data_IF_522349049749
#
_entry.id   IF_522349049749
#
_cell.length_a   1.000
_cell.length_b   1.000
_cell.length_c   1.000
_cell.angle_alpha   90.00
_cell.angle_beta   90.00
_cell.angle_gamma   90.00
#
_symmetry.space_group_name_H-M   'P 1'
#
loop_
_entity.id
_entity.type
_entity.pdbx_description
1 polymer ?
#
# COMPACT_ATOMS: atom_id res chain seq x y z
N UNK A 1 -13.11 -27.67 -10.14
CA UNK A 1 -12.70 -26.36 -10.10
C UNK A 1 -11.79 -26.22 -10.60
N UNK A 2 -11.20 -25.14 -10.79
CA UNK A 2 -9.92 -24.98 -11.56
C UNK A 2 -9.07 -24.28 -10.13
N UNK A 3 -8.20 -24.53 -9.08
CA UNK A 3 -7.20 -24.35 -7.94
C UNK A 3 -6.17 -23.57 -7.93
N UNK A 4 -5.55 -21.92 -8.23
CA UNK A 4 -4.55 -21.41 -8.63
C UNK A 4 -3.80 -21.06 -7.28
N UNK A 5 -3.00 -21.80 -7.18
CA UNK A 5 -1.79 -20.99 -5.89
C UNK A 5 -0.85 -20.42 -6.67
N UNK A 6 -1.34 -18.84 -6.22
CA UNK A 6 -0.37 -17.89 -6.86
C UNK A 6 1.38 -17.95 -6.12
N UNK A 7 1.86 -17.55 -6.87
CA UNK A 7 3.75 -17.44 -6.33
C UNK A 7 3.66 -17.23 -5.15
N UNK A 8 3.66 -15.81 -4.89
CA UNK A 8 3.93 -15.30 -3.87
C UNK A 8 3.25 -16.07 -2.49
N UNK A 9 1.70 -16.73 -2.37
CA UNK A 9 1.64 -17.53 -1.52
C UNK A 9 2.30 -19.11 -1.31
N UNK A 10 3.44 -19.57 -2.27
CA UNK A 10 3.91 -20.82 -2.57
C UNK A 10 5.47 -20.64 -1.94
N UNK A 11 5.51 -19.00 -2.15
CA UNK A 11 6.60 -18.19 -1.43
C UNK A 11 6.76 -18.66 0.30
N UNK A 12 5.60 -17.82 0.53
CA UNK A 12 5.00 -17.62 2.02
C UNK A 12 5.29 -19.03 2.23
N UNK A 13 4.20 -20.10 1.90
CA UNK A 13 4.24 -21.02 2.09
C UNK A 13 5.39 -21.87 2.31
N UNK A 14 6.27 -21.75 1.53
CA UNK A 14 8.10 -22.79 2.03
C UNK A 14 8.48 -21.97 3.08
N UNK A 15 8.08 -20.67 3.68
CA UNK A 15 8.88 -20.26 4.82
C UNK A 15 8.16 -20.25 6.09
N UNK A 16 6.76 -20.76 6.25
CA UNK A 16 5.87 -21.39 7.57
C UNK A 16 6.30 -22.52 7.65
N UNK A 17 7.02 -23.70 6.71
CA UNK A 17 7.09 -25.29 7.22
C UNK A 17 7.58 -26.23 6.18
N UNK A 18 8.32 -27.04 6.04
CA UNK A 18 8.84 -27.77 5.02
C UNK A 18 7.45 -28.34 4.30
N UNK A 19 6.38 -29.07 5.07
CA UNK A 19 4.92 -29.83 5.00
C UNK A 19 4.04 -28.69 4.08
N UNK A 20 4.12 -27.52 3.97
CA UNK A 20 2.89 -26.48 4.35
C UNK A 20 2.57 -26.49 2.47
N UNK A 21 3.61 -26.36 1.74
CA UNK A 21 3.47 -26.52 0.73
C UNK A 21 3.11 -27.82 -0.16
N UNK A 22 3.05 -28.95 0.41
CA UNK A 22 2.45 -30.12 0.27
C UNK A 22 0.83 -30.30 0.91
N UNK A 23 1.04 -29.65 1.90
CA UNK A 23 -0.42 -29.24 2.51
C UNK A 23 -1.36 -28.49 1.65
N UNK A 24 -0.69 -27.31 1.42
CA UNK A 24 -1.80 -26.30 0.30
C UNK A 24 -1.94 -27.42 -1.36
N UNK A 25 -1.56 -28.37 -1.48
CA UNK A 25 -1.89 -29.33 -2.72
C UNK A 25 -2.52 -29.95 -2.56
N UNK A 26 -2.52 -30.60 -1.24
CA UNK A 26 -3.64 -32.01 -0.55
C UNK A 26 -5.30 -30.22 -0.39
N UNK A 27 -5.15 -29.42 0.02
CA UNK A 27 -5.87 -28.41 0.34
C UNK A 27 -6.67 -28.10 -1.21
N UNK A 28 -6.02 -27.41 -2.37
CA UNK A 28 -5.93 -27.05 -3.64
C UNK A 28 -7.27 -28.35 -3.97
N UNK A 29 -6.33 -29.76 -3.87
CA UNK A 29 -7.34 -30.83 -4.32
C UNK A 29 -8.78 -31.05 -3.98
N UNK A 30 -8.72 -30.97 -2.41
CA UNK A 30 -9.97 -30.91 -1.85
C UNK A 30 -10.72 -29.41 -2.70
N UNK A 31 -10.51 -28.50 -2.50
CA UNK A 31 -11.03 -27.26 -2.72
C UNK A 31 -11.83 -27.20 -4.44
N UNK A 32 -10.62 -27.92 -4.96
CA UNK A 32 -11.17 -28.72 -6.78
C UNK A 32 -12.99 -29.76 -6.75
N UNK A 33 -12.56 -30.17 -5.64
CA UNK A 33 -14.35 -31.26 -5.63
C UNK A 33 -14.98 -30.21 -4.77
N UNK A 34 -14.58 -29.74 -3.83
CA UNK A 34 -15.69 -28.99 -2.53
C UNK A 34 -15.23 -27.77 -2.49
N UNK A 35 -15.66 -26.59 -3.03
CA UNK A 35 -15.34 -24.90 -3.29
C UNK A 35 -16.01 -24.42 -2.12
N UNK A 36 -17.20 -25.29 -1.19
CA UNK A 36 -17.10 -24.16 -0.56
C UNK A 36 -17.23 -25.30 0.51
N UNK A 37 -16.11 -25.40 1.11
CA UNK A 37 -15.80 -26.05 2.20
C UNK A 37 -15.38 -25.39 3.42
N UNK A 38 -15.10 -24.14 2.57
CA UNK A 38 -14.29 -22.98 3.72
C UNK A 38 -15.50 -22.41 4.31
N UNK A 39 -15.27 -21.30 5.84
CA UNK A 39 -16.06 -20.53 6.12
C UNK A 39 -16.05 -19.33 5.80
N UNK A 40 -17.10 -17.98 5.95
CA UNK A 40 -17.02 -16.63 5.66
C UNK A 40 -16.18 -16.11 6.95
N UNK A 41 -14.84 -15.65 6.07
CA UNK A 41 -13.72 -15.09 6.75
C UNK A 41 -14.55 -13.55 7.63
N UNK A 42 -13.98 -12.89 8.05
CA UNK A 42 -14.02 -11.19 8.29
C UNK A 42 -13.72 -10.43 7.20
N UNK A 43 -13.07 -11.28 5.80
CA UNK A 43 -12.69 -10.45 5.06
C UNK A 43 -13.57 -10.94 4.13
N UNK A 44 -14.38 -9.41 3.24
CA UNK A 44 -15.15 -9.58 2.12
C UNK A 44 -14.71 -10.57 1.07
N UNK A 45 -15.76 -11.24 0.72
CA UNK A 45 -15.58 -12.56 -0.72
C UNK A 45 -14.40 -13.41 -0.18
N UNK A 46 -13.97 -13.45 1.07
CA UNK A 46 -12.46 -14.70 1.54
C UNK A 46 -13.43 -15.74 2.12
N UNK A 47 -13.38 -16.70 1.74
CA UNK A 47 -13.43 -17.92 2.94
C UNK A 47 -12.33 -18.90 3.02
N UNK A 48 -12.62 -18.97 4.54
CA UNK A 48 -11.52 -19.66 5.15
C UNK A 48 -11.44 -21.34 5.20
N UNK A 49 -10.39 -21.81 5.02
CA UNK A 49 -10.43 -23.62 5.11
C UNK A 49 -9.39 -23.58 6.45
N UNK A 50 -9.34 -24.39 7.77
CA UNK A 50 -8.62 -25.11 8.57
C UNK A 50 -7.63 -25.89 8.18
N UNK A 51 -6.73 -26.09 8.14
CA UNK A 51 -5.50 -27.20 8.08
C UNK A 51 -5.10 -28.30 9.14
N UNK A 52 -5.63 -29.05 9.40
CA UNK A 52 -4.10 -29.21 10.71
C UNK A 52 -2.97 -30.08 10.45
N UNK A 53 -2.36 -29.37 10.64
CA UNK A 53 -1.22 -29.38 10.45
C UNK A 53 -0.34 -30.67 10.55
N UNK A 54 -0.48 -31.45 12.14
CA UNK A 54 -0.18 -33.15 12.39
C UNK A 54 -0.17 -33.93 11.62
N UNK A 55 -1.39 -33.59 10.37
CA UNK A 55 -1.40 -34.41 9.18
C UNK A 55 -0.03 -34.43 8.15
N UNK A 56 0.49 -33.66 8.34
CA UNK A 56 1.78 -34.12 7.76
C UNK A 56 2.98 -33.73 8.40
N UNK A 57 4.68 -33.78 7.90
CA UNK A 57 5.38 -33.39 8.37
C UNK A 57 5.79 -31.33 7.59
N UNK A 58 6.56 -31.48 9.21
CA UNK A 58 6.77 -30.38 9.64
C UNK A 58 6.24 -29.20 8.70
N UNK A 59 4.69 -28.96 9.72
CA UNK A 59 3.45 -28.42 9.04
C UNK A 59 3.14 -27.73 10.53
N UNK A 60 2.71 -26.26 10.55
CA UNK A 60 1.86 -25.92 12.09
C UNK A 60 0.08 -26.08 11.40
N UNK A 61 -0.67 -26.10 12.42
CA UNK A 61 -2.01 -25.70 12.03
C UNK A 61 -2.26 -24.26 11.21
N UNK A 62 -3.04 -24.64 10.00
CA UNK A 62 -3.11 -23.68 9.00
C UNK A 62 -4.48 -23.07 8.85
N UNK A 63 -4.68 -21.63 8.85
CA UNK A 63 -5.93 -20.85 8.14
C UNK A 63 -5.63 -20.69 6.48
N UNK A 64 -6.10 -21.28 5.66
CA UNK A 64 -5.81 -20.92 4.17
C UNK A 64 -7.28 -20.24 3.80
N UNK A 65 -7.43 -18.78 3.63
CA UNK A 65 -8.24 -18.09 2.38
C UNK A 65 -7.72 -18.48 1.43
N UNK A 66 -8.99 -18.27 0.59
CA UNK A 66 -9.17 -18.67 -0.66
C UNK A 66 -10.50 -17.71 -1.37
N UNK A 67 -10.49 -17.21 -2.51
CA UNK A 67 -11.72 -16.38 -2.63
C UNK A 67 -12.08 -17.51 -4.05
N UNK A 68 -13.57 -17.40 -3.90
CA UNK A 68 -14.31 -18.56 -5.21
C UNK A 68 -14.73 -17.23 -5.82
N UNK A 69 -14.11 -17.55 -7.37
CA UNK A 69 -14.91 -16.80 -8.84
C UNK A 69 -15.63 -18.42 -9.49
N UNK A 70 -16.88 -17.85 -10.22
CA UNK A 70 -18.02 -18.61 -11.09
C UNK A 70 -16.67 -19.82 -11.96
N UNK A 71 -15.83 -19.97 -11.66
CA UNK A 71 -15.02 -20.87 -12.79
C UNK A 71 -13.61 -21.26 -12.00
N UNK A 72 -13.20 -20.65 -10.86
CA UNK A 72 -11.92 -21.18 -10.24
C UNK A 72 -11.64 -20.53 -8.98
N UNK A 73 -11.20 -20.93 -7.85
CA UNK A 73 -10.99 -20.47 -6.61
C UNK A 73 -9.22 -20.20 -6.68
N UNK A 74 -9.10 -19.35 -6.18
CA UNK A 74 -7.61 -18.29 -5.72
C UNK A 74 -7.62 -18.71 -4.61
N UNK A 75 -6.33 -18.81 -4.20
CA UNK A 75 -5.56 -19.23 -3.01
C UNK A 75 -4.98 -17.91 -2.13
N UNK A 76 -5.40 -16.94 -1.31
CA UNK A 76 -4.69 -15.60 -1.17
C UNK A 76 -3.85 -15.69 -0.09
N UNK A 77 -4.21 -16.31 0.72
CA UNK A 77 -3.41 -16.36 1.85
C UNK A 77 -3.25 -17.29 2.27
N UNK A 78 -2.26 -17.55 3.35
CA UNK A 78 -1.77 -18.93 4.18
C UNK A 78 -0.63 -18.37 5.44
N UNK A 79 -1.58 -18.81 6.92
CA UNK A 79 -1.41 -17.82 7.99
C UNK A 79 -1.53 -19.17 9.11
N UNK A 80 -0.19 -19.37 9.98
CA UNK A 80 -0.62 -20.25 11.22
C UNK A 80 -2.07 -20.19 11.92
N UNK A 81 -2.69 -21.27 12.48
CA UNK A 81 -3.33 -21.08 12.89
C UNK A 81 -3.92 -20.88 14.66
N UNK A 82 -2.80 -20.02 15.08
CA UNK A 82 -2.74 -20.02 16.55
C UNK A 82 -2.27 -17.93 16.60
N UNK A 83 -2.43 -17.55 15.31
CA UNK A 83 -2.96 -16.23 14.90
C UNK A 83 -4.10 -15.34 14.61
N UNK A 84 -5.56 -16.44 15.06
CA UNK A 84 -6.44 -15.91 15.30
C UNK A 84 -7.36 -16.40 17.18
N UNK A 85 -7.44 -15.28 17.60
CA UNK A 85 -8.19 -14.78 18.63
C UNK A 85 -8.16 -15.69 19.80
N UNK A 86 -8.35 -15.23 21.52
CA UNK A 86 -8.21 -15.77 22.36
C UNK A 86 -10.07 -15.77 22.58
N UNK A 87 -10.62 -17.05 22.48
CA UNK A 87 -12.63 -16.55 22.94
C UNK A 87 -12.48 -16.65 24.71
N UNK A 88 -13.04 -15.66 24.80
CA UNK A 88 -13.12 -14.20 26.09
C UNK A 88 -13.71 -15.05 26.98
N UNK A 89 -12.62 -15.26 28.45
CA UNK A 89 -12.84 -15.97 29.64
C UNK A 89 -12.84 -14.98 29.99
N UNK A 90 -13.79 -14.39 31.17
CA UNK A 90 -13.97 -13.12 32.36
C UNK A 90 -13.33 -13.14 33.36
N UNK A 91 -11.86 -12.87 32.97
CA UNK A 91 -10.63 -12.71 33.90
C UNK A 91 -9.99 -11.46 34.24
N UNK A 92 -10.04 -10.70 35.28
CA UNK A 92 -9.87 -9.24 35.62
C UNK A 92 -8.36 -9.47 35.64
N UNK A 93 -7.96 -9.01 34.11
CA UNK A 93 -6.42 -9.05 34.03
C UNK A 93 -5.55 -7.83 33.56
N UNK A 94 -4.92 -7.07 34.41
CA UNK A 94 -4.02 -5.88 34.37
C UNK A 94 -3.82 -5.77 33.01
N UNK A 95 -4.29 -4.18 32.40
CA UNK A 95 -3.63 -4.34 30.65
C UNK A 95 -2.33 -4.34 30.61
N UNK A 96 -1.65 -5.62 29.78
CA UNK A 96 -0.76 -5.74 29.28
C UNK A 96 -0.57 -4.85 27.74
N UNK A 97 0.77 -4.04 28.39
CA UNK A 97 0.96 -2.85 27.27
C UNK A 97 0.54 -3.76 25.72
N UNK A 98 0.03 -3.45 25.21
CA UNK A 98 0.02 -3.35 23.21
C UNK A 98 1.75 -3.39 23.12
N UNK A 99 1.81 -4.31 22.36
CA UNK A 99 2.83 -4.58 21.39
C UNK A 99 3.59 -3.47 20.87
N UNK A 100 4.31 -2.89 21.82
CA UNK A 100 5.15 -1.22 20.99
C UNK A 100 5.85 -2.30 20.22
N UNK A 101 5.97 -1.38 18.54
CA UNK A 101 6.85 -1.70 17.42
C UNK A 101 8.16 -2.08 18.10
N UNK A 102 9.08 -3.04 17.58
CA UNK A 102 10.13 -3.46 17.93
C UNK A 102 10.95 -1.97 17.20
N UNK A 103 11.90 -1.31 18.53
CA UNK A 103 12.37 0.09 18.45
C UNK A 103 13.61 0.08 16.85
N UNK A 104 14.05 -1.35 17.13
CA UNK A 104 15.16 -1.76 16.15
C UNK A 104 14.52 -1.81 14.40
N UNK A 105 13.31 -2.10 14.52
CA UNK A 105 13.18 -2.36 13.24
C UNK A 105 11.98 -1.05 12.86
N UNK A 106 11.59 -0.08 13.09
CA UNK A 106 11.80 1.17 13.43
C UNK A 106 12.69 2.37 12.96
N UNK A 107 13.53 1.92 13.67
CA UNK A 107 15.01 2.67 13.39
C UNK A 107 15.57 2.27 11.91
N UNK A 108 15.51 0.82 11.64
CA UNK A 108 15.50 0.28 10.09
C UNK A 108 14.73 0.90 8.94
N UNK A 109 13.43 0.95 9.25
CA UNK A 109 13.00 2.27 8.52
C UNK A 109 12.77 2.71 8.01
N UNK A 110 12.68 3.86 8.89
CA UNK A 110 13.72 5.18 9.28
C UNK A 110 14.95 5.62 8.37
N UNK A 111 15.80 5.06 8.53
CA UNK A 111 16.85 4.87 7.53
C UNK A 111 16.84 4.40 6.41
N UNK A 112 16.16 3.62 6.41
CA UNK A 112 15.54 3.24 4.56
C UNK A 112 14.98 4.30 3.78
N UNK A 113 13.39 4.74 4.46
CA UNK A 113 13.15 5.71 3.87
C UNK A 113 13.94 7.17 3.40
N UNK A 114 15.25 7.22 4.76
CA UNK A 114 15.88 8.41 4.42
C UNK A 114 16.60 8.19 3.35
N UNK A 115 17.61 6.93 3.02
CA UNK A 115 17.64 6.89 2.33
C UNK A 115 18.13 6.62 1.06
N UNK A 116 16.90 6.52 0.61
CA UNK A 116 15.91 6.21 -0.56
C UNK A 116 15.53 7.73 -0.92
N UNK A 117 15.18 8.19 0.08
CA UNK A 117 14.81 9.88 -0.54
C UNK A 117 16.08 11.00 -0.88
N UNK A 118 17.24 10.30 0.06
CA UNK A 118 18.45 10.98 -0.02
C UNK A 118 19.03 10.94 -1.71
N UNK A 119 18.73 9.63 -2.13
CA UNK A 119 18.86 9.24 -3.47
C UNK A 119 18.35 9.83 -4.12
N UNK A 120 16.81 9.74 -4.59
CA UNK A 120 16.08 10.86 -5.24
C UNK A 120 16.30 12.27 -5.07
N UNK A 121 16.53 12.96 -4.02
CA UNK A 121 17.09 14.25 -3.86
C UNK A 121 18.34 14.47 -4.60
N UNK A 122 19.53 13.38 -4.25
CA UNK A 122 20.78 13.92 -4.78
C UNK A 122 20.69 13.93 -6.04
N UNK A 123 20.10 13.11 -6.76
CA UNK A 123 19.44 13.13 -8.40
C UNK A 123 18.98 14.33 -9.13
N UNK A 124 17.62 14.46 -8.32
CA UNK A 124 17.09 15.26 -9.04
C UNK A 124 17.95 16.82 -8.32
N UNK A 125 19.24 17.11 -7.87
CA UNK A 125 19.48 18.35 -7.66
C UNK A 125 20.80 18.37 -8.80
N UNK A 126 21.22 17.83 -9.29
CA UNK A 126 21.81 17.01 -10.63
C UNK A 126 21.66 16.89 -11.87
N UNK A 127 20.76 16.59 -12.10
CA UNK A 127 19.72 16.41 -13.27
C UNK A 127 18.88 17.07 -13.66
N UNK A 128 17.73 17.64 -12.72
CA UNK A 128 16.82 18.35 -12.55
C UNK A 128 16.56 19.40 -11.53
N UNK A 129 17.37 20.49 -11.33
CA UNK A 129 17.18 21.72 -10.44
C UNK A 129 16.07 22.02 -10.03
N UNK A 130 15.26 22.42 -11.31
CA UNK A 130 13.82 22.74 -11.05
C UNK A 130 13.26 21.89 -10.35
N UNK A 131 12.76 20.71 -10.69
CA UNK A 131 12.22 19.61 -10.09
C UNK A 131 12.53 19.30 -8.58
N UNK A 132 14.15 19.41 -8.49
CA UNK A 132 14.02 19.69 -6.94
C UNK A 132 14.38 20.87 -6.58
N UNK A 133 13.91 22.30 -6.59
CA UNK A 133 13.65 23.22 -6.25
C UNK A 133 12.11 23.60 -6.42
N UNK A 134 10.91 22.39 -6.66
CA UNK A 134 9.74 22.45 -6.05
C UNK A 134 9.19 21.29 -5.21
N UNK A 135 10.78 20.80 -4.29
CA UNK A 135 10.17 20.05 -3.08
C UNK A 135 10.16 21.25 -2.05
N UNK A 136 8.88 20.78 -1.06
CA UNK A 136 9.05 21.68 -0.13
C UNK A 136 10.24 20.99 0.87
N UNK A 137 10.81 22.24 1.98
CA UNK A 137 11.49 21.49 3.04
C UNK A 137 10.46 20.38 3.85
N UNK A 138 11.22 20.09 4.77
CA UNK A 138 10.71 18.93 5.80
C UNK A 138 9.99 19.47 6.69
N UNK A 139 9.19 18.80 7.07
CA UNK A 139 7.74 18.77 8.32
C UNK A 139 8.31 19.21 9.41
N UNK A 140 8.09 19.85 10.32
CA UNK A 140 8.28 19.61 11.83
C UNK A 140 7.47 19.08 12.71
N UNK A 141 8.30 18.18 13.50
CA UNK A 141 6.98 17.26 14.31
C UNK A 141 6.45 17.87 14.95
N UNK A 142 5.98 18.85 14.79
CA UNK A 142 4.64 19.35 15.79
C UNK A 142 3.25 19.51 14.38
N UNK A 143 4.18 19.70 13.32
CA UNK A 143 3.38 19.77 12.36
C UNK A 143 2.85 18.40 11.88
N UNK A 144 3.69 17.06 12.11
CA UNK A 144 3.12 15.73 11.87
C UNK A 144 2.08 15.38 12.51
N UNK A 145 2.26 15.61 14.28
CA UNK A 145 1.36 15.65 15.62
C UNK A 145 0.02 16.55 14.96
N UNK A 146 0.10 17.57 14.62
CA UNK A 146 -1.25 17.99 13.83
C UNK A 146 -1.79 17.54 13.10
N UNK A 147 -1.42 16.77 12.32
CA UNK A 147 -1.55 15.66 11.39
C UNK A 147 -2.66 14.21 11.80
N UNK A 148 -1.55 14.15 12.40
CA UNK A 148 -2.50 13.19 13.33
C UNK A 148 -3.40 13.11 14.04
N UNK A 149 -3.37 13.84 15.03
CA UNK A 149 -4.79 14.93 16.02
C UNK A 149 -6.01 15.02 14.84
N UNK A 150 -5.89 15.93 13.79
CA UNK A 150 -6.60 16.30 13.26
C UNK A 150 -6.93 14.57 12.08
N UNK A 151 -6.09 14.05 11.80
CA UNK A 151 -7.17 12.48 10.77
C UNK A 151 -7.84 11.62 11.96
N UNK A 152 -6.79 11.82 13.69
CA UNK A 152 -7.55 10.65 14.45
C UNK A 152 -6.73 9.33 14.25
N UNK A 153 -5.63 9.30 13.54
CA UNK A 153 -4.76 8.53 13.03
C UNK A 153 -3.24 8.54 13.59
N UNK A 154 -2.85 7.59 14.15
CA UNK A 154 -1.79 7.58 14.14
C UNK A 154 -0.50 7.04 13.30
N UNK A 155 0.49 7.95 12.36
CA UNK A 155 0.98 8.79 11.32
C UNK A 155 2.06 7.23 11.37
N UNK A 156 2.01 6.13 10.39
CA UNK A 156 2.79 5.38 10.54
C UNK A 156 4.55 5.75 10.22
N UNK A 157 5.66 4.95 11.17
CA UNK A 157 6.72 5.87 10.98
C UNK A 157 7.19 6.02 9.74
N UNK A 158 7.42 5.14 8.53
CA UNK A 158 7.84 5.43 7.63
C UNK A 158 7.10 6.76 6.58
N UNK A 159 5.96 6.97 6.75
CA UNK A 159 5.27 8.32 6.54
C UNK A 159 5.73 9.59 7.36
N UNK A 160 5.65 9.49 8.59
CA UNK A 160 6.29 10.04 9.27
C UNK A 160 8.19 10.80 9.10
N UNK A 161 8.72 9.72 8.58
CA UNK A 161 9.83 9.59 8.44
C UNK A 161 10.18 10.62 7.15
N UNK A 162 9.65 10.33 6.21
CA UNK A 162 9.58 10.98 4.64
C UNK A 162 8.79 12.11 5.00
N UNK A 163 7.53 12.84 5.74
CA UNK A 163 7.54 14.13 5.99
C UNK A 163 8.65 14.93 6.40
N UNK A 164 9.39 14.57 7.64
CA UNK A 164 10.49 15.31 8.08
C UNK A 164 11.28 15.80 6.96
N UNK A 165 11.08 14.86 5.70
CA UNK A 165 12.32 15.12 5.02
C UNK A 165 11.99 16.47 3.57
N UNK A 166 10.59 15.82 3.81
CA UNK A 166 9.83 16.62 2.53
C UNK A 166 8.50 16.80 3.06
N UNK A 167 7.81 18.27 3.64
CA UNK A 167 6.40 18.59 3.45
C UNK A 167 5.79 18.79 2.12
N UNK A 168 6.02 17.75 1.05
CA UNK A 168 5.67 17.36 -0.21
C UNK A 168 5.79 18.17 -1.72
N UNK A 169 5.28 18.16 -2.63
CA UNK A 169 6.05 18.62 -3.82
C UNK A 169 5.06 19.16 -4.29
N UNK A 170 5.42 20.72 -4.54
CA UNK A 170 4.47 21.48 -5.50
C UNK A 170 4.40 21.03 -7.22
N UNK A 171 5.76 20.64 -7.90
CA UNK A 171 6.24 19.84 -8.82
C UNK A 171 6.49 21.46 -9.85
N UNK A 172 6.77 20.75 -10.74
CA UNK A 172 6.88 22.08 -12.27
C UNK A 172 5.88 21.40 -13.73
N UNK A 173 5.81 22.55 -13.76
CA UNK A 173 4.56 22.66 -15.50
C UNK A 173 3.68 21.20 -15.13
N UNK A 174 2.74 21.10 -13.65
CA UNK A 174 1.69 20.51 -13.65
C UNK A 174 2.68 18.55 -13.71
N UNK A 175 3.83 18.63 -13.43
CA UNK A 175 4.58 17.40 -13.20
C UNK A 175 5.32 17.31 -11.70
N UNK A 176 5.04 16.06 -10.88
CA UNK A 176 5.61 16.17 -9.70
C UNK A 176 7.10 15.16 -10.00
N UNK A 177 7.38 15.04 -9.12
CA UNK A 177 9.26 14.24 -8.71
C UNK A 177 8.95 12.16 -9.30
N UNK A 178 7.67 12.26 -9.08
CA UNK A 178 7.57 11.04 -8.44
C UNK A 178 7.10 10.21 -9.76
N UNK A 179 7.20 8.62 -9.99
CA UNK A 179 7.44 8.30 -11.10
C UNK A 179 5.39 8.43 -11.38
N UNK A 180 5.23 8.10 -12.84
CA UNK A 180 3.85 8.77 -13.73
C UNK A 180 3.57 10.14 -13.21
N UNK A 181 4.60 11.11 -13.40
CA UNK A 181 4.65 12.84 -12.96
C UNK A 181 4.09 12.93 -11.60
N UNK A 182 3.77 11.88 -10.33
CA UNK A 182 2.95 11.92 -9.30
C UNK A 182 3.86 12.46 -8.66
N UNK A 183 3.40 13.59 -7.44
CA UNK A 183 3.29 14.42 -6.20
C UNK A 183 3.33 13.76 -5.30
N UNK A 184 4.22 14.41 -4.30
CA UNK A 184 3.71 14.28 -3.07
C UNK A 184 3.08 14.78 -2.62
N UNK A 185 1.62 14.59 -1.43
CA UNK A 185 0.64 15.53 -1.17
C UNK A 185 1.64 16.69 0.00
N UNK A 186 1.22 17.67 0.19
CA UNK A 186 1.21 18.42 1.14
C UNK A 186 0.24 18.34 2.15
N UNK A 187 0.59 18.15 3.67
CA UNK A 187 0.07 17.77 4.64
C UNK A 187 -1.11 18.19 4.81
N UNK A 188 -1.29 19.54 4.22
CA UNK A 188 -2.81 20.24 4.23
C UNK A 188 -3.64 19.49 3.09
N UNK A 189 -2.97 19.40 2.32
CA UNK A 189 -4.10 17.99 0.90
C UNK A 189 -4.33 17.19 1.50
N UNK A 190 -3.01 16.35 1.88
CA UNK A 190 -3.45 15.07 2.83
C UNK A 190 -5.00 15.50 3.82
N UNK A 191 -4.66 16.52 4.77
CA UNK A 191 -6.16 16.64 5.68
C UNK A 191 -7.01 16.58 4.83
N UNK A 192 -7.30 17.69 4.12
CA UNK A 192 -8.76 17.85 3.32
C UNK A 192 -8.63 16.81 2.08
N UNK A 193 -8.31 16.53 1.66
CA UNK A 193 -8.30 15.16 0.78
C UNK A 193 -9.01 13.73 1.80
N UNK A 194 -8.55 13.79 2.82
CA UNK A 194 -9.00 12.43 3.34
C UNK A 194 -10.55 12.89 4.56
N UNK A 195 -10.34 13.90 4.51
CA UNK A 195 -11.63 14.56 5.35
C UNK A 195 -12.76 14.53 4.23
N UNK A 196 -12.25 15.01 3.17
CA UNK A 196 -13.74 14.84 1.94
C UNK A 196 -13.78 13.09 1.65
N UNK A 197 -12.72 12.38 1.65
CA UNK A 197 -13.36 11.07 1.60
C UNK A 197 -13.77 10.00 2.54
N UNK A 198 -13.71 10.32 4.13
CA UNK A 198 -14.55 10.14 5.10
C UNK A 198 -16.33 10.56 5.00
N UNK A 199 -16.21 11.76 4.64
CA UNK A 199 -16.91 12.90 3.99
C UNK A 199 -18.09 12.02 3.06
N UNK A 200 -17.30 11.43 2.03
CA UNK A 200 -17.79 10.63 1.03
C UNK A 200 -18.26 9.10 1.58
N UNK A 201 -17.83 8.52 2.20
CA UNK A 201 -17.92 6.98 2.73
C UNK A 201 -19.15 7.25 3.88
N UNK A 202 -19.45 8.16 4.65
CA UNK A 202 -20.25 8.72 5.34
C UNK A 202 -22.16 8.80 4.39
N UNK A 203 -21.61 9.60 3.30
CA UNK A 203 -22.69 9.69 2.47
C UNK A 203 -23.15 8.62 1.50
N UNK A 204 -22.00 7.72 1.51
CA UNK A 204 -22.33 6.43 0.71
C UNK A 204 -23.28 5.26 2.12
N UNK A 205 -22.70 4.99 2.96
CA UNK A 205 -23.44 3.97 3.79
C UNK A 205 -24.80 4.58 4.16
N UNK A 206 -24.88 5.80 4.15
CA UNK A 206 -26.53 6.58 4.38
C UNK A 206 -27.33 6.58 2.89
N UNK A 207 -26.71 6.38 1.67
CA UNK A 207 -27.24 6.25 1.00
C UNK A 207 -27.62 5.16 0.84
N UNK A 208 -26.92 3.55 1.47
CA UNK A 208 -27.43 2.31 1.30
C UNK A 208 -27.95 1.50 2.64
N UNK A 209 -27.97 2.71 3.79
CA UNK A 209 -28.79 1.97 5.09
C UNK A 209 -30.61 1.34 4.96
N UNK A 210 -30.91 2.20 3.82
CA UNK A 210 -32.67 1.62 3.42
C UNK A 210 -32.25 0.49 2.96
N UNK A 211 -31.05 -0.30 2.31
CA UNK A 211 -31.15 -1.08 1.63
C UNK A 211 -30.08 -2.13 1.49
N UNK A 212 -30.93 -2.96 2.92
CA UNK A 212 -30.09 -4.36 3.71
C UNK A 212 -29.72 -5.57 2.54
N UNK A 213 -30.37 -5.30 1.47
CA UNK A 213 -29.71 -6.54 0.33
C UNK A 213 -28.14 -6.20 -0.69
N UNK A 214 -28.07 -5.07 -0.21
CA UNK A 214 -26.83 -4.67 -1.02
C UNK A 214 -25.55 -3.99 0.50
N UNK A 215 -24.92 -5.10 0.53
CA UNK A 215 -23.56 -4.51 1.52
C UNK A 215 -23.04 -3.70 0.45
N UNK A 216 -22.88 -2.61 1.35
CA UNK A 216 -22.12 -1.24 0.83
C UNK A 216 -20.67 -1.32 0.72
N UNK A 217 -20.29 -1.10 -0.30
CA UNK A 217 -18.61 -1.35 -0.53
C UNK A 217 -18.21 -0.53 -0.08
N UNK A 218 -16.76 -1.28 0.95
CA UNK A 218 -15.54 -0.05 1.21
C UNK A 218 -15.16 0.78 0.82
N UNK A 219 -16.20 2.48 0.10
CA UNK A 219 -14.99 3.54 -0.57
C UNK A 219 -14.24 4.06 0.07
N UNK A 220 -13.70 4.08 1.31
CA UNK A 220 -12.92 4.78 2.02
C UNK A 220 -12.55 4.11 3.51
N UNK A 221 -11.10 3.15 4.13
CA UNK A 221 -11.09 3.16 5.20
C UNK A 221 -10.72 4.34 5.98
N UNK A 222 -11.08 4.59 7.22
CA UNK A 222 -10.29 5.60 8.30
C UNK A 222 -9.06 5.16 7.88
N UNK A 223 -8.14 4.74 8.31
CA UNK A 223 -6.86 4.18 8.32
C UNK A 223 -5.99 4.52 7.44
N UNK A 224 -6.68 4.66 5.99
CA UNK A 224 -6.10 5.27 4.63
C UNK A 224 -5.68 6.56 4.55
N UNK A 225 -4.50 6.74 4.48
CA UNK A 225 -3.74 8.24 4.28
C UNK A 225 -3.72 8.51 3.31
N UNK A 226 -3.94 9.73 2.68
CA UNK A 226 -3.68 10.10 0.82
C UNK A 226 -2.22 10.48 1.46
N UNK A 227 -1.16 10.22 0.33
CA UNK A 227 -0.04 10.50 0.21
C UNK A 227 0.55 10.77 -0.52
N UNK A 228 0.05 10.61 -2.15
CA UNK A 228 0.65 10.69 -3.54
C UNK A 228 -0.34 10.87 -4.46
N UNK A 229 -0.42 12.14 -5.53
CA UNK A 229 -1.55 12.38 -6.08
C UNK A 229 -1.10 12.33 -7.47
N UNK A 230 -1.87 12.17 -8.37
CA UNK A 230 -1.55 12.03 -9.97
C UNK A 230 -0.74 13.41 -10.71
N UNK A 231 -0.52 14.35 -10.02
CA UNK A 231 0.23 15.82 -9.78
C UNK A 231 0.07 16.41 -8.82
N UNK A 232 0.86 17.51 -8.96
CA UNK A 232 0.44 18.64 -7.77
C UNK A 232 -0.61 19.42 -6.99
N UNK A 233 -1.63 19.58 -8.07
CA UNK A 233 -2.91 20.41 -8.29
C UNK A 233 -3.84 19.03 -7.97
N UNK A 234 -3.40 17.53 -8.51
CA UNK A 234 -4.66 16.51 -8.43
C UNK A 234 -5.11 16.18 -6.98
N UNK A 235 -6.11 16.58 -7.06
CA UNK A 235 -7.08 16.25 -5.67
C UNK A 235 -8.09 14.35 -6.09
N UNK A 236 -7.80 14.03 -7.22
CA UNK A 236 -9.01 13.17 -7.76
C UNK A 236 -8.30 11.62 -7.58
N UNK A 237 -7.28 11.56 -7.82
CA UNK A 237 -6.88 10.27 -7.64
C UNK A 237 -5.07 10.22 -7.25
N UNK A 238 -5.09 9.38 -6.51
CA UNK A 238 -3.42 8.89 -6.10
C UNK A 238 -3.01 7.34 -5.93
N UNK A 239 -2.32 7.63 -4.62
CA UNK A 239 -2.01 6.47 -4.07
C UNK A 239 -2.11 7.38 -1.85
N UNK A 240 -2.76 5.81 -1.52
CA UNK A 240 -2.89 6.30 0.04
C UNK A 240 -2.03 5.22 0.70
N UNK A 241 -1.64 5.21 1.87
CA UNK A 241 -0.57 4.20 2.54
C UNK A 241 -1.95 3.97 3.73
N UNK A 242 -2.12 2.48 3.96
CA UNK A 242 -3.04 1.89 5.12
C UNK A 242 -2.49 1.81 6.46
N UNK A 243 -2.95 2.93 6.89
CA UNK A 243 -1.98 2.96 8.53
C UNK A 243 -2.11 1.54 9.25
N UNK A 244 -3.19 0.48 8.74
CA UNK A 244 -2.44 -0.45 9.38
C UNK A 244 -1.99 -1.29 9.00
N UNK A 245 -1.70 -1.68 7.43
CA UNK A 245 -0.88 -2.61 6.59
C UNK A 245 0.03 -1.77 6.65
N UNK A 246 0.57 -1.16 6.43
CA UNK A 246 1.50 -0.34 5.77
C UNK A 246 1.74 -0.42 4.49
N UNK A 247 0.48 -0.93 3.40
CA UNK A 247 0.35 -0.85 2.31
C UNK A 247 0.27 0.48 1.38
N UNK A 248 0.54 0.39 0.20
CA UNK A 248 0.20 1.03 -0.64
C UNK A 248 -1.27 1.08 -1.12
N UNK A 249 -1.67 1.39 -1.66
CA UNK A 249 -3.20 1.66 -2.64
C UNK A 249 -3.44 2.78 -3.04
N UNK A 250 -4.32 2.31 -4.39
CA UNK A 250 -4.58 3.51 -5.54
C UNK A 250 -6.08 4.03 -4.54
N UNK A 251 -6.57 5.15 -4.96
CA UNK A 251 -7.77 5.58 -5.06
C UNK A 251 -8.11 6.88 -5.66
N UNK A 252 -9.29 6.64 -6.42
CA UNK A 252 -9.48 7.91 -6.95
C UNK A 252 -11.19 7.99 -6.41
N UNK A 253 -11.83 9.62 -6.85
CA UNK A 253 -13.07 10.07 -6.90
C UNK A 253 -14.11 9.43 -6.67
N UNK A 254 -13.80 8.51 -8.35
CA UNK A 254 -15.13 7.69 -8.93
C UNK A 254 -15.19 6.16 -8.36
N UNK A 255 -14.34 6.17 -7.06
CA UNK A 255 -14.23 4.93 -6.94
C UNK A 255 -14.09 3.55 -7.42
N UNK A 256 -13.21 4.03 -8.62
CA UNK A 256 -12.64 3.01 -9.77
C UNK A 256 -11.92 1.54 -8.81
N UNK A 257 -12.37 0.86 -8.27
CA UNK A 257 -11.81 -0.20 -7.89
C UNK A 257 -10.40 0.20 -7.28
N UNK A 258 -10.35 0.06 -6.17
CA UNK A 258 -9.22 0.03 -4.65
C UNK A 258 -8.39 -1.03 -5.35
N UNK A 259 -7.03 -0.74 -5.66
CA UNK A 259 -6.09 -1.48 -5.99
C UNK A 259 -5.35 -1.80 -4.82
N UNK A 260 -5.47 -2.52 -3.80
CA UNK A 260 -3.99 -2.60 -3.12
C UNK A 260 -2.72 -2.54 -3.80
N UNK A 261 -1.87 -1.73 -3.37
CA UNK A 261 -0.20 -1.70 -4.15
C UNK A 261 0.34 -2.29 -3.07
N UNK A 262 0.78 -4.22 -3.21
CA UNK A 262 1.61 -4.57 -2.16
C UNK A 262 2.84 -4.15 -2.36
N UNK A 263 3.25 -2.84 -2.37
CA UNK A 263 4.69 -1.88 -2.39
C UNK A 263 3.89 -1.41 -1.14
N UNK A 264 4.79 -1.57 0.14
CA UNK A 264 5.40 -0.43 1.26
C UNK A 264 5.68 1.04 0.37
N UNK A 265 5.52 2.20 1.40
CA UNK A 265 6.33 3.49 1.20
C UNK A 265 7.69 2.86 0.69
N UNK A 266 8.50 2.25 1.59
CA UNK A 266 10.12 1.91 1.41
C UNK A 266 10.68 1.67 0.03
N UNK A 267 9.74 0.51 -0.65
CA UNK A 267 10.23 -0.49 -1.90
C UNK A 267 9.53 0.92 -2.93
N UNK A 268 8.43 1.50 -2.77
CA UNK A 268 8.27 2.46 -3.55
C UNK A 268 8.94 3.61 -3.84
N UNK A 269 9.80 4.15 -2.99
CA UNK A 269 10.60 5.29 -3.02
C UNK A 269 12.45 4.59 -3.25
N UNK A 270 12.54 3.35 -3.03
CA UNK A 270 13.52 2.89 -3.63
C UNK A 270 13.69 2.48 -4.93
N UNK A 271 12.57 1.83 -6.01
CA UNK A 271 12.34 1.66 -7.06
C UNK A 271 12.41 3.34 -7.48
N UNK A 272 11.86 4.70 -7.13
CA UNK A 272 11.94 5.31 -8.08
C UNK A 272 12.94 6.19 -7.86
N UNK A 273 13.92 5.60 -6.83
CA UNK A 273 15.57 5.94 -6.36
C UNK A 273 16.17 5.40 -8.01
N UNK A 274 15.68 3.72 -7.90
CA UNK A 274 16.80 3.04 -9.03
C UNK A 274 16.93 3.28 -10.05
N UNK A 275 15.09 3.48 -10.62
CA UNK A 275 14.93 3.95 -12.08
C UNK A 275 15.67 5.81 -12.48
N UNK A 276 15.38 6.47 -11.51
CA UNK A 276 16.64 7.86 -11.22
C UNK A 276 18.20 7.21 -11.49
N UNK A 277 18.62 6.62 -10.93
CA UNK A 277 20.28 5.85 -10.92
C UNK A 277 20.47 5.15 -12.40
N UNK A 278 19.65 4.49 -12.55
CA UNK A 278 19.80 3.84 -13.92
C UNK A 278 18.57 3.75 -14.67
N UNK A 279 18.48 4.76 -15.23
CA UNK A 279 17.25 5.37 -15.98
C UNK A 279 17.39 4.26 -17.61
N UNK A 280 18.18 3.74 -17.96
CA UNK A 280 18.15 2.91 -18.82
C UNK A 280 17.87 1.45 -18.86
N UNK A 281 17.67 1.25 -17.36
CA UNK A 281 17.63 -0.50 -16.55
C UNK A 281 15.81 -0.26 -16.05
N UNK A 282 15.12 1.12 -16.19
CA UNK A 282 14.33 1.52 -15.56
C UNK A 282 13.00 0.33 -16.17
N UNK A 283 12.29 -0.80 -15.08
CA UNK A 283 11.54 -1.38 -15.66
C UNK A 283 10.43 -0.74 -15.85
N UNK A 284 9.63 0.14 -14.53
CA UNK A 284 8.11 1.09 -14.49
C UNK A 284 8.32 1.91 -15.04
N UNK A 285 8.40 2.66 -14.61
CA UNK A 285 8.84 4.12 -15.82
C UNK A 285 10.04 4.58 -16.12
N UNK A 286 10.28 5.25 -17.39
CA UNK A 286 11.19 6.33 -17.76
C UNK A 286 11.53 7.58 -17.42
N UNK A 287 12.39 7.95 -16.48
CA UNK A 287 12.61 9.06 -16.31
C UNK A 287 13.46 9.83 -17.72
N UNK A 288 12.57 11.26 -17.57
CA UNK A 288 13.81 12.37 -18.67
C UNK A 288 13.36 13.73 -18.26
N UNK A 289 13.63 14.37 -18.88
CA UNK A 289 13.68 15.80 -19.07
C UNK A 289 12.61 16.48 -19.67
N UNK A 290 12.11 17.15 -19.77
CA UNK A 290 11.63 18.79 -20.83
C UNK A 290 11.79 20.19 -20.10
N UNK A 291 12.44 20.83 -20.92
CA UNK A 291 12.82 21.69 -20.60
C UNK A 291 13.60 21.73 -19.22
N UNK A 292 14.60 21.00 -18.73
CA UNK A 292 15.26 21.05 -17.84
C UNK A 292 14.73 20.41 -16.14
N UNK A 293 13.66 20.10 -16.27
CA UNK A 293 12.21 19.60 -15.38
C UNK A 293 12.24 17.87 -15.32
N UNK A 294 12.21 17.45 -14.54
CA UNK A 294 11.87 15.78 -14.30
C UNK A 294 10.78 15.59 -15.10
N UNK A 295 10.55 14.92 -16.20
CA UNK A 295 9.18 13.94 -16.50
C UNK A 295 9.55 13.06 -16.55
N UNK A 296 8.53 12.37 -15.74
CA UNK A 296 8.52 10.19 -16.23
C UNK A 296 7.53 9.86 -17.30
N UNK A 297 8.06 9.69 -18.41
CA UNK A 297 7.47 9.48 -19.72
C UNK A 297 5.94 8.45 -19.64
N UNK A 298 5.87 8.03 -18.48
CA UNK A 298 3.96 6.96 -18.45
C UNK A 298 3.05 8.19 -18.12
N UNK A 299 3.51 9.37 -17.58
CA UNK A 299 2.46 10.62 -17.15
C UNK A 299 2.57 11.61 -18.42
N UNK A 300 3.43 11.72 -19.54
CA UNK A 300 3.77 13.16 -20.05
C UNK A 300 2.39 13.37 -21.27
N UNK A 301 2.34 14.51 -20.82
CA UNK A 301 1.32 15.55 -22.13
C UNK A 301 1.63 15.02 -23.12
N UNK A 302 0.88 14.54 -24.57
CA UNK A 302 1.78 13.64 -25.55
C UNK A 302 1.68 15.80 -26.20
N UNK A 303 1.31 16.46 -25.79
CA UNK A 303 1.89 17.75 -26.48
C UNK A 303 3.62 17.99 -25.72
N UNK A 304 3.87 17.51 -24.94
CA UNK A 304 5.35 17.75 -24.37
C UNK A 304 6.31 16.29 -25.25
N UNK A 305 5.90 15.23 -25.48
CA UNK A 305 6.40 14.18 -25.71
C UNK A 305 7.74 14.37 -26.62
N UNK A 306 7.57 15.43 -27.85
CA UNK A 306 8.74 15.60 -28.26
C UNK A 306 9.65 16.43 -28.40
N UNK A 307 9.61 16.87 -27.00
CA UNK A 307 10.46 17.82 -26.06
C UNK A 307 11.39 16.97 -25.18
N UNK A 308 10.87 15.64 -25.17
CA UNK A 308 11.70 14.99 -23.80
C UNK A 308 12.49 13.91 -24.17
N UNK A 309 13.58 14.12 -23.60
CA UNK A 309 14.68 13.54 -23.55
C UNK A 309 14.68 12.48 -22.47
N UNK A 310 15.77 11.46 -22.45
CA UNK A 310 15.78 10.60 -21.43
C UNK A 310 17.05 10.84 -20.56
N UNK A 311 16.49 10.29 -19.29
CA UNK A 311 17.66 10.84 -18.22
C UNK A 311 19.23 9.94 -19.12
N UNK A 312 20.12 10.58 -19.81
CA UNK A 312 21.34 10.07 -19.68
C UNK A 312 22.41 9.62 -19.34
N UNK A 313 22.50 8.50 -19.15
CA UNK A 313 23.40 7.71 -17.88
C UNK A 313 24.32 6.54 -18.94
#
# INVERSE_FOLDING_TARGET
MNVEIPSHVGDLATGLGAGVPYALKVLAGRLADDPDMGRPSGLPGILTVMVEGDVFEDCPDLAVGYIREPDRVVIRHVAPASFVEPEADAGEQEPEPEPVADPALTAVTVREVADAWHRVTRLLQHDAPDSYAALRPGASLSAVAAVEDELGIRIPVELSALWLLTAGDDGVEGSGCLPGNRALMTLDAVVEVHRQRMDSQAQHEAAYADRPEYEPGTVWKATWIPVVTRGPSDRTSGLCLDAETGYLGRWSRYNDDFVEELDTLVTYLEEAADMLEAPSLATRDKPGLVDGALVWLSGIDPERESRWMPLAR
#
